data_IF_233396091811
#
_entry.id   IF_233396091811
#
_cell.length_a   1.000
_cell.length_b   1.000
_cell.length_c   1.000
_cell.angle_alpha   90.00
_cell.angle_beta   90.00
_cell.angle_gamma   90.00
#
_symmetry.space_group_name_H-M   'P 1'
#
loop_
_entity.id
_entity.type
_entity.pdbx_description
1 polymer ?
#
# COMPACT_ATOMS: atom_id res chain seq x y z
N UNK A 1 -64.19 -61.79 -8.22
CA UNK A 1 -63.76 -61.96 -10.26
C UNK A 1 -64.28 -61.19 -10.35
N UNK A 2 -64.24 -60.70 -11.51
CA UNK A 2 -62.99 -59.74 -12.28
C UNK A 2 -63.48 -58.50 -13.08
N UNK A 3 -62.37 -56.81 -13.19
CA UNK A 3 -62.55 -56.10 -13.52
C UNK A 3 -63.02 -55.69 -14.99
N UNK A 4 -63.98 -54.58 -15.67
CA UNK A 4 -63.18 -53.39 -16.03
C UNK A 4 -62.96 -53.19 -17.81
N UNK A 5 -64.38 -52.94 -18.16
CA UNK A 5 -64.44 -51.74 -19.24
C UNK A 5 -63.33 -51.42 -20.18
N UNK A 6 -64.22 -51.85 -21.67
CA UNK A 6 -64.38 -50.36 -22.69
C UNK A 6 -63.35 -49.88 -22.97
N UNK A 7 -63.66 -48.89 -23.94
CA UNK A 7 -63.01 -49.22 -25.77
C UNK A 7 -62.45 -48.23 -26.18
N UNK A 8 -62.06 -48.31 -27.75
CA UNK A 8 -61.80 -47.42 -28.31
C UNK A 8 -60.70 -46.77 -28.96
N UNK A 9 -59.86 -46.63 -30.28
CA UNK A 9 -60.24 -46.57 -31.60
C UNK A 9 -59.15 -45.98 -32.27
N UNK A 10 -59.16 -46.48 -33.77
CA UNK A 10 -58.23 -46.37 -34.77
C UNK A 10 -57.45 -45.25 -35.48
N UNK A 11 -56.49 -44.82 -35.58
CA UNK A 11 -55.97 -44.96 -37.32
C UNK A 11 -54.26 -44.35 -37.61
N UNK A 12 -53.66 -44.93 -38.24
CA UNK A 12 -52.69 -44.25 -39.77
C UNK A 12 -51.36 -43.74 -39.37
N UNK A 13 -50.26 -43.28 -39.87
CA UNK A 13 -49.48 -44.02 -41.19
C UNK A 13 -48.20 -43.39 -41.21
N UNK A 14 -47.27 -43.92 -41.32
CA UNK A 14 -45.71 -43.84 -41.29
C UNK A 14 -45.29 -43.14 -42.63
N UNK A 15 -44.52 -42.47 -42.84
CA UNK A 15 -43.61 -42.08 -43.54
C UNK A 15 -42.43 -41.19 -43.03
N UNK A 16 -40.92 -41.00 -44.17
CA UNK A 16 -39.96 -40.39 -42.96
C UNK A 16 -39.62 -39.08 -43.53
N UNK A 17 -39.04 -38.42 -42.84
CA UNK A 17 -37.74 -37.03 -42.65
C UNK A 17 -36.69 -37.27 -42.41
N UNK A 18 -35.86 -37.37 -43.49
CA UNK A 18 -34.26 -36.99 -43.29
C UNK A 18 -33.93 -35.80 -43.44
N UNK A 19 -33.31 -35.55 -42.42
CA UNK A 19 -31.99 -33.86 -42.88
C UNK A 19 -32.17 -33.02 -42.48
N UNK A 20 -31.40 -32.52 -41.38
CA UNK A 20 -30.72 -31.48 -40.95
C UNK A 20 -30.51 -31.35 -39.63
N UNK A 21 -30.10 -32.30 -38.85
CA UNK A 21 -29.74 -31.85 -37.48
C UNK A 21 -27.68 -31.53 -37.49
N UNK A 22 -27.81 -30.31 -37.34
CA UNK A 22 -26.24 -30.00 -36.50
C UNK A 22 -25.85 -28.76 -36.84
N UNK A 23 -25.93 -27.49 -37.16
CA UNK A 23 -25.54 -26.05 -37.87
C UNK A 23 -26.35 -25.09 -36.54
N UNK A 24 -27.06 -25.40 -35.70
CA UNK A 24 -27.85 -24.54 -34.47
C UNK A 24 -27.94 -24.70 -33.58
N UNK A 25 -26.76 -25.34 -32.99
CA UNK A 25 -26.30 -25.59 -31.27
C UNK A 25 -25.06 -24.87 -30.52
N UNK A 26 -24.36 -24.41 -31.38
CA UNK A 26 -22.68 -23.98 -31.09
C UNK A 26 -22.80 -22.35 -30.95
N UNK A 27 -23.74 -21.86 -30.50
CA UNK A 27 -23.49 -20.45 -30.32
C UNK A 27 -24.28 -19.96 -28.71
N UNK A 28 -24.18 -20.81 -27.71
CA UNK A 28 -24.84 -19.94 -26.33
C UNK A 28 -23.77 -20.64 -25.40
N UNK A 29 -22.15 -20.11 -25.44
CA UNK A 29 -21.62 -20.34 -24.18
C UNK A 29 -22.09 -19.40 -23.29
N UNK A 30 -22.98 -19.59 -22.41
CA UNK A 30 -23.49 -18.85 -21.03
C UNK A 30 -22.56 -17.95 -20.27
N UNK A 31 -22.63 -16.55 -20.71
CA UNK A 31 -21.74 -15.73 -20.39
C UNK A 31 -21.52 -16.05 -18.97
N UNK A 32 -20.73 -16.14 -18.57
CA UNK A 32 -20.49 -15.92 -16.73
C UNK A 32 -21.39 -15.22 -16.19
N UNK A 33 -22.02 -15.32 -15.28
CA UNK A 33 -22.56 -14.50 -14.02
C UNK A 33 -21.55 -13.26 -13.61
N UNK A 34 -21.40 -12.52 -14.03
CA UNK A 34 -20.52 -11.32 -13.59
C UNK A 34 -20.58 -11.04 -11.94
N UNK A 35 -21.44 -11.77 -11.69
CA UNK A 35 -22.02 -11.52 -9.87
C UNK A 35 -21.37 -12.91 -8.98
N UNK A 36 -21.07 -13.73 -10.01
CA UNK A 36 -20.12 -15.35 -9.26
C UNK A 36 -18.73 -14.93 -9.71
N UNK A 37 -18.26 -13.95 -10.31
CA UNK A 37 -16.68 -13.83 -10.31
C UNK A 37 -16.00 -13.70 -8.95
N UNK A 38 -14.54 -14.25 -9.18
CA UNK A 38 -13.78 -13.92 -7.95
C UNK A 38 -13.05 -12.67 -7.99
N UNK A 39 -13.25 -11.89 -9.31
CA UNK A 39 -12.44 -10.47 -9.21
C UNK A 39 -13.71 -9.65 -8.86
N UNK A 40 -13.15 -8.67 -7.69
CA UNK A 40 -14.10 -7.61 -7.03
C UNK A 40 -14.76 -6.52 -8.12
N UNK A 41 -13.91 -6.09 -9.08
CA UNK A 41 -14.47 -5.06 -9.60
C UNK A 41 -15.51 -5.53 -11.08
N UNK A 42 -15.74 -6.95 -11.12
CA UNK A 42 -16.54 -7.58 -12.01
C UNK A 42 -18.21 -7.48 -11.30
N UNK A 43 -17.66 -8.32 -9.92
CA UNK A 43 -19.04 -8.00 -8.76
C UNK A 43 -19.51 -6.65 -8.67
N UNK A 44 -18.75 -5.65 -8.44
CA UNK A 44 -18.97 -4.05 -7.98
C UNK A 44 -20.07 -3.44 -9.44
N UNK A 45 -19.54 -4.15 -10.75
CA UNK A 45 -20.08 -3.26 -11.61
C UNK A 45 -21.34 -4.23 -11.92
N UNK A 46 -21.53 -5.22 -11.83
CA UNK A 46 -23.04 -5.81 -11.46
C UNK A 46 -24.08 -5.74 -10.87
N UNK A 47 -23.34 -4.81 -9.26
CA UNK A 47 -24.34 -4.72 -8.15
C UNK A 47 -24.40 -3.05 -8.23
N UNK A 48 -23.59 -2.06 -8.59
CA UNK A 48 -23.77 -0.53 -8.69
C UNK A 48 -23.76 -0.51 -9.95
N UNK A 49 -25.11 -0.52 -10.26
CA UNK A 49 -26.26 0.83 -11.58
C UNK A 49 -25.61 1.73 -11.63
N UNK A 50 -24.80 2.67 -12.64
CA UNK A 50 -24.35 3.58 -12.16
C UNK A 50 -24.55 4.65 -11.58
N UNK A 51 -24.21 4.76 -10.20
CA UNK A 51 -24.51 5.83 -9.24
C UNK A 51 -23.80 6.44 -9.70
N UNK A 52 -24.59 7.76 -9.24
CA UNK A 52 -24.39 9.76 -9.40
C UNK A 52 -22.85 9.85 -9.19
N UNK A 53 -22.04 10.28 -9.97
CA UNK A 53 -21.05 11.37 -9.83
C UNK A 53 -20.85 12.04 -10.00
N UNK A 54 -20.78 12.92 -8.91
CA UNK A 54 -20.27 14.52 -8.51
C UNK A 54 -19.11 14.62 -8.77
N UNK A 55 -18.76 15.40 -10.11
CA UNK A 55 -17.08 15.63 -9.84
C UNK A 55 -15.97 15.74 -8.79
N UNK A 56 -15.41 15.27 -8.72
CA UNK A 56 -14.50 14.74 -7.61
C UNK A 56 -13.41 16.15 -7.09
N UNK A 57 -13.09 17.04 -6.20
CA UNK A 57 -12.57 18.67 -6.63
C UNK A 57 -11.43 17.94 -5.92
N UNK A 58 -10.74 18.94 -6.48
CA UNK A 58 -8.78 18.98 -6.54
C UNK A 58 -8.72 18.44 -4.78
N UNK A 59 -9.67 18.65 -4.10
CA UNK A 59 -8.80 18.65 -2.45
C UNK A 59 -9.33 16.91 -2.29
N UNK A 60 -10.24 16.50 -3.01
CA UNK A 60 -10.53 15.22 -3.36
C UNK A 60 -9.34 13.90 -3.36
N UNK A 61 -8.96 14.75 -4.57
CA UNK A 61 -7.81 13.77 -5.38
C UNK A 61 -6.29 14.43 -4.42
N UNK A 62 -6.33 15.44 -3.94
CA UNK A 62 -5.15 15.01 -2.67
C UNK A 62 -5.09 14.46 -1.69
N UNK A 63 -6.31 14.57 -1.07
CA UNK A 63 -6.81 13.56 -0.09
C UNK A 63 -6.45 12.30 -0.35
N UNK A 64 -7.00 12.01 -1.48
CA UNK A 64 -6.65 10.50 -2.43
C UNK A 64 -5.55 9.79 -2.29
N UNK A 65 -4.36 10.73 -2.75
CA UNK A 65 -2.95 10.86 -2.83
C UNK A 65 -2.69 10.98 -1.40
N UNK A 66 -2.97 10.63 0.03
CA UNK A 66 -2.68 10.58 1.10
C UNK A 66 -1.53 11.20 1.52
N UNK A 67 -1.38 12.89 1.30
CA UNK A 67 -0.13 13.61 1.81
C UNK A 67 0.32 13.19 2.70
N UNK A 68 -0.52 13.23 4.04
CA UNK A 68 -0.09 12.67 5.21
C UNK A 68 0.82 11.59 5.64
N UNK A 69 0.73 10.25 4.26
CA UNK A 69 1.73 9.23 4.44
C UNK A 69 2.82 9.45 3.43
N UNK A 70 2.96 10.66 2.86
CA UNK A 70 4.68 10.66 1.92
C UNK A 70 5.33 10.83 2.33
N UNK A 71 5.41 11.52 4.01
CA UNK A 71 6.58 11.64 4.82
C UNK A 71 7.22 10.31 4.77
N UNK A 72 6.89 8.66 4.70
CA UNK A 72 7.58 7.67 4.91
C UNK A 72 8.15 7.03 3.72
N UNK A 73 7.81 7.93 2.41
CA UNK A 73 8.53 7.50 1.18
C UNK A 73 9.50 8.54 1.12
N UNK A 74 9.67 9.61 1.81
CA UNK A 74 10.76 10.78 1.48
C UNK A 74 11.87 10.68 2.68
N UNK A 75 11.72 10.12 3.84
CA UNK A 75 12.34 9.99 4.92
C UNK A 75 13.29 8.98 4.56
N UNK A 76 13.40 7.77 3.98
CA UNK A 76 14.47 7.03 3.61
C UNK A 76 15.07 7.27 2.69
N UNK A 77 14.56 8.13 1.80
CA UNK A 77 15.48 8.89 1.32
C UNK A 77 16.65 9.96 1.54
N UNK A 78 16.11 10.52 2.31
CA UNK A 78 16.97 11.51 3.15
C UNK A 78 18.15 10.65 3.96
N UNK A 79 17.90 9.63 4.59
CA UNK A 79 18.82 8.91 5.61
C UNK A 79 19.40 8.03 4.57
N UNK A 80 18.95 7.11 3.58
CA UNK A 80 20.12 6.42 2.53
C UNK A 80 21.09 7.45 1.92
N UNK A 81 20.66 9.15 1.43
CA UNK A 81 21.54 10.03 1.05
C UNK A 81 22.96 10.71 1.76
N UNK A 82 22.26 11.08 3.38
CA UNK A 82 23.25 11.02 4.37
C UNK A 82 23.95 9.90 4.31
N UNK A 83 23.67 8.68 4.48
CA UNK A 83 24.78 7.68 4.50
C UNK A 83 25.35 7.02 3.63
N UNK A 84 25.12 7.83 2.35
CA UNK A 84 26.00 7.76 1.21
C UNK A 84 26.95 8.48 1.06
N UNK A 85 26.92 10.16 1.84
CA UNK A 85 27.40 10.70 1.81
C UNK A 85 28.94 10.61 2.70
N UNK A 86 28.88 9.32 3.92
CA UNK A 86 29.29 8.82 4.35
C UNK A 86 29.89 8.10 3.68
N UNK A 87 29.63 7.19 3.18
CA UNK A 87 30.04 5.73 2.19
C UNK A 87 31.11 6.61 1.53
N UNK A 88 30.33 7.76 0.47
CA UNK A 88 31.71 8.40 -0.49
C UNK A 88 32.97 8.54 0.32
N UNK A 89 33.26 9.15 1.47
CA UNK A 89 34.17 10.09 1.55
C UNK A 89 34.57 10.93 1.15
N UNK A 90 35.42 11.07 0.30
CA UNK A 90 35.92 12.31 -0.22
C UNK A 90 35.11 12.68 -2.04
N UNK A 91 34.11 11.36 -2.02
CA UNK A 91 34.09 10.91 -3.58
C UNK A 91 32.41 11.94 -3.80
N UNK A 92 32.10 11.75 -4.90
CA UNK A 92 31.38 12.93 -5.64
C UNK A 92 29.71 12.45 -4.62
N UNK A 93 29.11 13.64 -4.56
CA UNK A 93 27.71 13.43 -3.99
C UNK A 93 26.97 13.61 -5.04
N UNK A 94 26.17 12.27 -6.00
CA UNK A 94 24.98 12.22 -6.71
C UNK A 94 24.17 12.43 -6.74
N UNK A 95 23.99 13.59 -6.80
CA UNK A 95 22.17 14.26 -6.02
C UNK A 95 20.85 14.12 -7.10
N UNK A 96 21.23 13.94 -8.18
CA UNK A 96 20.63 13.23 -9.50
C UNK A 96 20.07 12.23 -9.19
N UNK A 97 21.04 10.84 -8.85
CA UNK A 97 20.23 9.39 -8.43
C UNK A 97 19.32 9.69 -7.03
N UNK A 98 20.10 11.14 -6.43
CA UNK A 98 18.90 10.66 -5.17
C UNK A 98 17.58 10.97 -5.59
N UNK A 99 17.89 12.41 -6.24
CA UNK A 99 16.29 13.35 -6.97
C UNK A 99 15.39 12.24 -7.27
N UNK A 100 16.01 10.98 -8.48
CA UNK A 100 15.17 9.90 -8.98
C UNK A 100 14.63 9.15 -8.14
N UNK A 101 15.67 8.58 -7.52
CA UNK A 101 15.41 8.08 -5.74
C UNK A 101 13.89 8.64 -5.12
N UNK A 102 14.07 9.49 -4.47
CA UNK A 102 13.04 10.33 -4.51
C UNK A 102 11.71 10.14 -5.13
N UNK A 103 11.66 10.54 -6.41
CA UNK A 103 11.01 10.33 -7.27
C UNK A 103 9.78 9.25 -7.83
N UNK A 104 10.77 8.18 -7.51
CA UNK A 104 10.31 6.49 -7.84
C UNK A 104 9.98 6.46 -6.60
N UNK A 105 10.16 6.85 -5.02
CA UNK A 105 9.92 6.46 -3.78
C UNK A 105 8.22 7.28 -3.72
N UNK A 106 7.96 8.75 -4.27
CA UNK A 106 6.86 9.22 -3.93
C UNK A 106 6.08 8.53 -4.92
N UNK A 107 6.28 8.70 -6.39
CA UNK A 107 5.34 8.06 -7.50
C UNK A 107 4.96 6.35 -6.64
N UNK A 108 5.40 5.82 -6.45
CA UNK A 108 4.73 4.64 -5.65
C UNK A 108 4.05 4.67 -4.90
N UNK A 109 4.34 5.70 -3.95
CA UNK A 109 3.48 5.53 -2.61
C UNK A 109 2.09 6.36 -3.05
N UNK A 110 2.44 7.25 -3.85
CA UNK A 110 1.01 8.08 -4.48
C UNK A 110 0.46 6.66 -5.71
N UNK A 111 0.96 5.97 -6.30
CA UNK A 111 0.44 5.20 -7.03
C UNK A 111 -0.25 3.83 -6.04
N UNK A 112 0.44 3.43 -4.95
CA UNK A 112 -0.21 2.38 -4.21
C UNK A 112 -1.91 3.12 -3.27
N UNK A 113 -1.22 4.45 -3.12
CA UNK A 113 -2.58 4.96 -2.17
C UNK A 113 -3.96 5.17 -2.99
N UNK A 114 -3.91 5.17 -4.44
CA UNK A 114 -5.05 5.36 -5.56
C UNK A 114 -5.20 3.99 -5.89
N UNK A 115 -4.25 2.81 -5.67
CA UNK A 115 -4.40 1.16 -6.02
C UNK A 115 -5.29 0.76 -4.85
N UNK A 116 -5.04 1.17 -3.52
CA UNK A 116 -6.17 1.02 -2.37
C UNK A 116 -7.42 2.01 -2.30
N UNK A 117 -7.69 2.81 -2.83
CA UNK A 117 -8.73 3.45 -2.92
C UNK A 117 -9.64 3.07 -3.78
N UNK A 118 -9.00 2.03 -5.28
CA UNK A 118 -10.16 2.01 -6.26
C UNK A 118 -10.27 0.53 -5.44
N UNK A 119 -9.37 -0.66 -4.90
CA UNK A 119 -9.45 -1.42 -4.74
C UNK A 119 -9.97 -2.13 -3.61
N UNK A 120 -10.05 -1.38 -2.41
CA UNK A 120 -10.94 -0.68 -1.49
C UNK A 120 -12.43 -0.97 -1.55
N UNK A 121 -12.79 0.42 -2.20
CA UNK A 121 -14.10 1.00 -2.79
C UNK A 121 -14.60 -0.33 -3.63
N UNK A 122 -14.34 -0.49 -5.01
CA UNK A 122 -15.06 -1.91 -5.84
C UNK A 122 -15.30 -3.21 -4.70
N UNK A 123 -14.23 -3.32 -3.33
CA UNK A 123 -14.18 -4.48 -2.74
C UNK A 123 -15.61 -4.25 -1.82
N UNK A 124 -16.15 -2.88 -1.90
CA UNK A 124 -16.85 -2.77 -0.74
C UNK A 124 -16.62 -2.25 1.09
N UNK A 125 -15.05 -2.66 1.04
CA UNK A 125 -14.78 -2.40 2.35
C UNK A 125 -14.55 -0.93 2.66
N UNK A 126 -14.78 0.18 1.88
CA UNK A 126 -15.00 1.61 2.45
C UNK A 126 -16.46 1.84 3.11
N UNK A 127 -17.02 1.20 2.72
CA UNK A 127 -18.63 0.69 3.37
C UNK A 127 -18.81 1.34 4.86
N UNK A 128 -17.76 0.35 5.38
CA UNK A 128 -18.07 0.54 6.78
C UNK A 128 -16.77 0.69 8.09
N UNK A 129 -16.01 1.98 7.20
CA UNK A 129 -14.49 3.27 6.95
C UNK A 129 -15.13 3.99 8.46
N UNK A 130 -13.93 4.10 9.32
CA UNK A 130 -14.15 5.28 10.23
C UNK A 130 -13.23 6.08 9.66
N UNK A 131 -12.87 6.86 8.79
CA UNK A 131 -12.22 7.79 8.15
C UNK A 131 -12.72 8.60 6.97
N UNK A 132 -11.97 9.80 6.54
CA UNK A 132 -12.18 10.34 5.32
C UNK A 132 -12.86 9.97 4.31
N UNK A 133 -13.53 10.15 3.61
CA UNK A 133 -14.21 9.80 2.35
C UNK A 133 -13.18 9.61 1.16
N UNK A 134 -13.55 8.07 -0.18
CA UNK A 134 -12.80 7.88 -0.56
C UNK A 134 -13.47 7.71 -1.64
N UNK A 135 -12.18 8.11 -2.80
CA UNK A 135 -13.04 8.84 -4.31
C UNK A 135 -13.47 7.81 -4.61
N UNK A 136 -13.39 6.14 -4.39
CA UNK A 136 -14.11 5.20 -5.13
C UNK A 136 -15.14 4.76 -4.63
N UNK A 137 -15.20 4.79 -3.01
CA UNK A 137 -15.54 4.33 -2.04
C UNK A 137 -17.11 5.26 -1.72
N UNK A 138 -16.99 6.05 -1.58
CA UNK A 138 -17.79 7.40 -1.78
C UNK A 138 -18.28 7.66 -2.71
N UNK A 139 -18.09 7.06 -4.37
CA UNK A 139 -18.52 7.96 -5.07
C UNK A 139 -18.33 8.86 -5.86
N UNK A 140 -17.36 9.52 -5.62
CA UNK A 140 -16.96 10.89 -5.99
C UNK A 140 -16.05 10.86 -7.29
N UNK A 141 -15.55 10.00 -7.58
CA UNK A 141 -14.44 9.55 -8.42
C UNK A 141 -15.33 7.77 -9.45
N UNK A 142 -15.15 7.90 -10.70
CA UNK A 142 -15.14 6.59 -11.37
C UNK A 142 -13.88 5.50 -10.55
N UNK A 143 -14.50 4.39 -10.20
CA UNK A 143 -13.18 3.52 -9.84
C UNK A 143 -11.85 3.37 -11.44
N UNK A 144 -12.49 3.16 -12.69
CA UNK A 144 -11.65 3.26 -13.16
C UNK A 144 -10.53 4.46 -13.72
N UNK A 145 -10.95 5.93 -13.48
CA UNK A 145 -10.39 6.82 -13.29
C UNK A 145 -9.36 6.87 -12.26
N UNK A 146 -9.87 6.38 -11.02
CA UNK A 146 -9.33 6.07 -9.90
C UNK A 146 -7.90 4.80 -10.04
N UNK A 147 -7.94 4.52 -10.50
CA UNK A 147 -7.30 3.09 -10.94
C UNK A 147 -6.24 3.34 -12.16
N UNK A 148 -7.17 4.32 -13.23
CA UNK A 148 -5.90 5.27 -14.27
C UNK A 148 -4.42 6.05 -14.13
N UNK A 149 -5.19 7.03 -12.67
CA UNK A 149 -4.24 7.83 -11.75
C UNK A 149 -3.08 6.98 -11.47
N UNK A 150 -3.94 5.58 -10.28
CA UNK A 150 -2.50 5.07 -9.53
C UNK A 150 -1.96 4.69 -10.96
N UNK A 151 -2.21 3.83 -11.86
CA UNK A 151 -1.34 2.81 -13.00
C UNK A 151 -0.10 4.19 -13.93
N UNK A 152 -1.09 5.56 -13.94
CA UNK A 152 0.01 6.86 -14.34
C UNK A 152 0.89 7.14 -13.32
N UNK A 153 0.77 7.02 -12.17
CA UNK A 153 2.02 7.15 -11.01
C UNK A 153 3.25 5.84 -10.80
N UNK A 154 2.26 4.47 -11.37
CA UNK A 154 3.25 3.15 -11.37
C UNK A 154 3.97 3.90 -12.31
N UNK A 155 3.61 4.06 -13.70
CA UNK A 155 4.28 4.63 -15.38
C UNK A 155 5.72 5.53 -14.33
N UNK A 156 5.33 6.46 -14.36
CA UNK A 156 6.01 7.33 -13.84
C UNK A 156 7.68 7.33 -12.72
N UNK A 157 7.26 6.33 -11.91
CA UNK A 157 7.53 5.58 -10.89
C UNK A 157 8.51 4.59 -12.34
N UNK A 158 8.13 3.89 -12.49
CA UNK A 158 8.77 3.12 -13.40
C UNK A 158 10.00 3.60 -14.58
N UNK A 159 9.61 4.95 -15.23
CA UNK A 159 10.41 6.06 -16.02
C UNK A 159 10.91 6.33 -15.21
N UNK A 160 11.07 6.97 -13.94
CA UNK A 160 11.86 7.58 -13.29
C UNK A 160 13.08 6.46 -12.57
N UNK A 161 12.94 5.36 -12.30
CA UNK A 161 13.37 4.12 -11.86
C UNK A 161 14.31 3.70 -13.34
N UNK A 162 14.07 3.68 -14.40
CA UNK A 162 14.50 3.20 -15.52
C UNK A 162 15.76 4.36 -16.10
N UNK A 163 15.38 5.36 -15.47
CA UNK A 163 16.50 6.49 -16.04
C UNK A 163 17.13 6.29 -15.38
N UNK A 164 17.31 6.08 -13.53
CA UNK A 164 18.03 5.60 -12.82
C UNK A 164 19.04 4.56 -12.44
N UNK A 165 18.49 3.32 -13.42
CA UNK A 165 19.08 2.45 -13.45
C UNK A 165 20.48 2.94 -15.10
N UNK A 166 19.83 3.76 -15.76
CA UNK A 166 20.45 3.96 -17.10
C UNK A 166 21.89 4.96 -16.83
N UNK A 167 21.74 5.81 -15.55
CA UNK A 167 22.13 7.00 -14.80
C UNK A 167 23.33 6.20 -14.24
N UNK A 168 23.29 5.02 -13.15
CA UNK A 168 23.64 4.43 -12.42
C UNK A 168 24.73 3.35 -12.99
N UNK A 169 23.91 2.53 -14.69
CA UNK A 169 24.08 1.69 -14.51
C UNK A 169 24.24 0.37 -14.24
N UNK A 170 23.36 0.66 -12.27
CA UNK A 170 23.59 -0.97 -12.06
C UNK A 170 21.76 -1.43 -12.71
N UNK A 171 22.02 -2.36 -13.84
CA UNK A 171 20.94 -2.74 -13.92
C UNK A 171 20.34 -3.83 -13.78
N UNK A 172 21.03 -4.37 -12.54
CA UNK A 172 20.15 -5.56 -11.72
C UNK A 172 19.16 -5.11 -11.00
N UNK A 173 18.96 -3.41 -10.14
CA UNK A 173 18.22 -2.64 -9.97
C UNK A 173 16.71 -3.20 -10.77
N UNK A 174 16.54 -3.22 -11.98
CA UNK A 174 15.37 -3.39 -13.21
C UNK A 174 14.70 -4.36 -12.10
N UNK A 175 15.26 -5.59 -11.59
CA UNK A 175 14.46 -6.38 -10.51
C UNK A 175 13.98 -6.19 -9.35
N UNK A 176 14.51 -5.46 -8.77
CA UNK A 176 14.19 -4.64 -7.49
C UNK A 176 12.51 -3.73 -7.78
N UNK A 177 13.05 -2.57 -8.99
CA UNK A 177 11.92 -1.90 -9.11
C UNK A 177 10.76 -2.64 -9.98
N UNK A 178 10.74 -3.96 -10.29
CA UNK A 178 9.58 -4.84 -10.95
C UNK A 178 8.80 -5.52 -9.51
N UNK A 179 10.05 -6.20 -9.03
CA UNK A 179 9.56 -6.49 -7.07
C UNK A 179 8.72 -5.48 -6.71
N UNK A 180 9.40 -4.21 -6.53
CA UNK A 180 8.60 -2.96 -6.26
C UNK A 180 7.16 -2.48 -6.65
N UNK A 181 6.84 -2.60 -7.59
CA UNK A 181 5.68 -2.35 -8.59
C UNK A 181 4.91 -3.72 -7.99
N UNK A 182 5.59 -5.06 -8.00
CA UNK A 182 4.51 -5.64 -7.83
C UNK A 182 4.10 -5.57 -6.49
N UNK A 183 4.92 -5.48 -5.84
CA UNK A 183 4.59 -5.90 -4.41
C UNK A 183 3.33 -4.63 -3.84
N UNK A 184 3.59 -3.47 -4.77
CA UNK A 184 2.85 -2.22 -4.60
C UNK A 184 1.22 -2.37 -5.01
N UNK A 185 1.40 -3.49 -5.58
CA UNK A 185 -0.12 -4.03 -6.33
C UNK A 185 -0.96 -5.24 -5.70
N UNK A 186 0.36 -5.96 -5.33
CA UNK A 186 -0.36 -7.32 -4.46
C UNK A 186 -0.95 -6.79 -3.11
N UNK A 187 -0.80 -5.54 -2.77
CA UNK A 187 -0.52 -5.12 -1.44
C UNK A 187 -2.51 -4.93 -0.81
N UNK A 188 -2.92 -4.11 -2.10
CA UNK A 188 -4.88 -4.50 -2.03
C UNK A 188 -5.36 -4.89 -3.17
N UNK A 189 -4.11 -5.29 -4.19
CA UNK A 189 -4.91 -5.57 -5.52
C UNK A 189 -4.41 -6.98 -5.73
N UNK A 190 -5.22 -7.86 -6.67
CA UNK A 190 -5.80 -9.26 -6.68
C UNK A 190 -6.42 -9.27 -6.44
N UNK A 191 -6.41 -11.09 -6.00
CA UNK A 191 -7.35 -12.27 -5.09
C UNK A 191 -7.39 -12.25 -3.99
N UNK A 192 -6.28 -12.48 -3.41
CA UNK A 192 -5.77 -12.50 -1.86
C UNK A 192 -4.71 -11.44 -2.12
N UNK A 193 -4.65 -9.93 -1.53
CA UNK A 193 -4.23 -8.74 -1.08
C UNK A 193 -3.21 -9.26 0.55
N UNK A 194 -1.76 -9.48 0.03
CA UNK A 194 -1.41 -9.78 1.37
C UNK A 194 -1.32 -8.37 2.26
N UNK A 195 -1.96 -7.27 2.28
CA UNK A 195 -1.72 -6.71 3.11
C UNK A 195 -3.39 -7.03 4.08
N UNK A 196 -3.64 -7.67 3.69
CA UNK A 196 -5.01 -8.98 4.49
C UNK A 196 -4.77 -10.24 5.13
N UNK A 197 -3.54 -10.42 5.23
CA UNK A 197 -2.99 -11.55 5.75
C UNK A 197 -1.95 -11.18 6.61
N UNK A 198 -2.08 -9.73 6.87
CA UNK A 198 -0.92 -9.22 8.42
C UNK A 198 0.12 -9.44 8.34
N UNK A 199 0.60 -9.14 6.97
CA UNK A 199 2.07 -9.55 6.64
C UNK A 199 2.45 -7.79 6.47
N UNK A 200 1.67 -6.97 6.47
CA UNK A 200 1.38 -5.33 5.77
C UNK A 200 2.69 -4.66 6.49
N UNK A 201 2.76 -4.84 7.50
CA UNK A 201 4.25 -4.46 8.73
C UNK A 201 5.25 -4.89 8.12
N UNK A 202 5.33 -6.18 7.71
CA UNK A 202 6.61 -6.80 7.29
C UNK A 202 7.04 -6.33 6.01
N UNK A 203 5.91 -5.79 4.90
CA UNK A 203 6.42 -5.69 3.46
C UNK A 203 6.30 -3.79 4.00
N UNK A 204 6.06 -3.42 4.73
CA UNK A 204 6.53 -1.76 4.96
C UNK A 204 7.80 -1.76 5.41
N UNK A 205 8.27 -2.77 6.49
CA UNK A 205 9.56 -2.68 6.82
C UNK A 205 10.67 -2.83 5.56
N UNK A 206 10.14 -3.74 5.11
CA UNK A 206 11.10 -3.93 3.93
C UNK A 206 11.43 -3.50 2.70
N UNK A 207 10.53 -2.74 2.36
CA UNK A 207 10.36 -1.85 0.97
C UNK A 207 10.62 -0.37 1.18
N UNK A 208 9.74 -0.30 2.69
CA UNK A 208 10.16 1.70 2.66
C UNK A 208 11.05 1.77 3.79
N UNK A 209 11.39 0.69 4.60
CA UNK A 209 12.90 1.07 5.19
C UNK A 209 14.08 -0.04 4.65
N UNK A 210 14.00 -1.13 4.01
CA UNK A 210 15.00 -1.95 3.62
C UNK A 210 15.68 -1.13 2.34
N UNK A 211 14.56 -1.03 1.42
CA UNK A 211 14.91 -1.33 -0.06
C UNK A 211 14.83 0.12 -0.46
N UNK A 212 13.87 1.39 0.36
CA UNK A 212 14.10 2.46 0.46
C UNK A 212 15.35 3.65 0.30
N UNK A 213 15.68 2.71 1.62
CA UNK A 213 16.88 3.68 2.45
C UNK A 213 18.53 2.76 1.87
N UNK A 214 18.50 1.02 1.58
CA UNK A 214 19.88 1.23 1.40
C UNK A 214 19.68 1.05 -0.23
N UNK A 215 18.71 0.93 -1.25
CA UNK A 215 18.82 1.10 -2.41
C UNK A 215 18.92 2.54 -2.57
N UNK A 216 18.37 3.88 -1.95
CA UNK A 216 19.36 5.30 -2.20
C UNK A 216 20.59 5.30 -1.98
N UNK A 217 21.27 4.57 -0.77
CA UNK A 217 22.90 4.82 -0.47
C UNK A 217 23.41 3.97 -1.94
N UNK A 218 22.69 2.85 -2.33
CA UNK A 218 23.68 1.95 -3.49
C UNK A 218 23.58 2.65 -4.89
N UNK A 219 22.48 3.34 -4.95
CA UNK A 219 22.33 4.04 -6.41
C UNK A 219 23.26 5.46 -6.76
N UNK A 220 23.54 6.09 -5.71
CA UNK A 220 24.58 6.94 -5.35
C UNK A 220 25.87 6.30 -4.97
N UNK A 221 26.67 5.56 -4.32
CA UNK A 221 27.79 4.99 -4.15
C UNK A 221 28.39 3.94 -4.32
N UNK A 222 26.85 3.01 -4.80
CA UNK A 222 27.43 1.63 -4.97
C UNK A 222 27.59 0.25 -4.47
N UNK A 223 27.43 1.07 -3.02
CA UNK A 223 27.90 0.43 -1.89
C UNK A 223 26.37 0.14 -0.82
N UNK A 224 26.90 -0.63 -0.15
CA UNK A 224 25.70 0.17 1.21
C UNK A 224 26.70 -0.04 2.75
N UNK A 225 26.81 0.68 3.36
CA UNK A 225 27.23 1.12 4.46
C UNK A 225 26.42 0.48 5.99
N UNK A 226 27.26 0.76 6.91
CA UNK A 226 26.76 0.69 8.32
C UNK A 226 25.50 1.82 8.69
N UNK A 227 25.85 2.51 8.82
CA UNK A 227 24.82 3.73 8.74
C UNK A 227 23.73 3.43 8.06
N UNK A 228 23.57 2.87 6.34
CA UNK A 228 22.65 2.85 5.80
C UNK A 228 21.65 1.62 5.91
N UNK A 229 22.22 0.37 6.60
CA UNK A 229 21.46 -0.79 7.21
C UNK A 229 21.07 -0.21 8.60
N UNK A 230 21.46 0.15 9.16
CA UNK A 230 20.48 0.44 11.12
C UNK A 230 19.83 1.22 10.70
N UNK A 231 19.79 2.61 9.79
CA UNK A 231 18.99 3.65 9.39
C UNK A 231 17.86 2.83 8.66
N UNK A 232 18.05 2.34 7.97
CA UNK A 232 16.74 1.57 7.07
C UNK A 232 15.88 0.75 8.32
N UNK A 233 16.65 0.04 9.02
CA UNK A 233 16.42 -0.55 10.42
C UNK A 233 15.04 0.24 10.85
N UNK A 234 15.85 1.60 11.57
CA UNK A 234 15.07 2.73 12.49
C UNK A 234 13.92 3.23 11.55
N UNK A 235 14.09 3.56 10.68
CA UNK A 235 13.02 4.16 9.32
C UNK A 235 11.62 3.18 9.16
N UNK A 236 12.36 1.87 9.00
CA UNK A 236 11.32 0.98 8.40
C UNK A 236 10.39 0.62 9.80
N UNK A 237 11.00 0.92 10.91
CA UNK A 237 10.08 0.31 12.15
C UNK A 237 9.40 1.88 12.29
N UNK A 238 9.25 2.98 11.80
CA UNK A 238 8.75 4.12 12.08
C UNK A 238 7.71 3.86 11.62
N UNK A 239 7.87 3.51 10.11
CA UNK A 239 6.84 3.07 8.87
C UNK A 239 5.84 1.76 9.66
N UNK A 240 6.48 1.18 10.24
CA UNK A 240 5.53 0.21 10.90
C UNK A 240 4.83 0.93 11.98
N UNK A 241 5.33 1.45 12.51
CA UNK A 241 4.84 2.61 13.44
C UNK A 241 3.58 3.05 12.82
N UNK A 242 3.67 3.31 11.89
CA UNK A 242 2.36 4.55 11.62
C UNK A 242 1.20 3.74 10.70
N UNK A 243 1.59 2.49 10.32
CA UNK A 243 0.99 1.52 9.36
C UNK A 243 -0.36 0.96 11.10
N UNK A 244 0.92 0.54 11.95
CA UNK A 244 0.19 0.03 13.63
C UNK A 244 -1.05 0.79 13.70
N UNK A 245 -0.70 1.84 13.57
CA UNK A 245 -2.04 3.01 14.13
C UNK A 245 -2.93 3.30 13.38
N UNK A 246 -2.83 2.97 12.05
CA UNK A 246 -3.90 2.83 11.24
C UNK A 246 -4.78 1.47 11.22
N UNK A 247 -4.35 0.51 11.38
CA UNK A 247 -4.70 -0.77 11.69
C UNK A 247 -5.43 -0.85 13.01
N UNK A 248 -4.40 -0.04 14.11
CA UNK A 248 -5.56 -0.14 15.44
C UNK A 248 -6.93 0.88 15.18
N UNK A 249 -6.90 1.55 14.24
CA UNK A 249 -8.20 2.33 14.55
C UNK A 249 -9.16 1.84 13.88
N UNK A 250 -8.53 0.79 12.98
CA UNK A 250 -9.39 -0.02 11.68
C UNK A 250 -9.86 -1.64 12.02
N UNK A 251 -9.51 -1.84 13.28
CA UNK A 251 -9.52 -3.16 13.87
C UNK A 251 -11.37 -3.77 13.71
N UNK A 252 -12.04 -2.90 14.23
CA UNK A 252 -13.93 -3.15 14.15
C UNK A 252 -13.81 -3.51 12.75
N UNK A 253 -13.68 -2.54 11.89
CA UNK A 253 -14.30 -2.36 10.49
C UNK A 253 -13.21 -3.41 9.68
N UNK A 254 -12.32 -3.74 9.64
CA UNK A 254 -11.39 -4.61 9.37
C UNK A 254 -11.67 -5.78 9.55
N UNK A 255 -12.23 -6.48 10.86
CA UNK A 255 -12.82 -7.70 11.09
C UNK A 255 -14.17 -7.91 10.35
N UNK A 256 -14.79 -7.12 10.50
CA UNK A 256 -16.32 -7.05 9.52
C UNK A 256 -16.17 -7.13 7.77
N UNK A 257 -15.04 -6.33 7.48
CA UNK A 257 -14.92 -6.69 6.22
C UNK A 257 -13.54 -8.20 5.59
N UNK A 258 -13.38 -8.86 6.59
CA UNK A 258 -12.14 -10.16 6.67
C UNK A 258 -11.34 -10.18 6.63
N UNK A 259 -10.83 -8.67 6.55
CA UNK A 259 -9.10 -8.76 6.74
C UNK A 259 -8.68 -8.82 8.14
N UNK A 260 -7.83 -9.27 7.92
CA UNK A 260 -6.71 -10.39 8.93
C UNK A 260 -5.46 -9.68 9.35
N UNK A 261 -5.34 -8.29 9.58
CA UNK A 261 -4.30 -7.07 9.60
C UNK A 261 -3.74 -7.71 10.58
N UNK A 262 -1.91 -7.48 11.16
CA UNK A 262 -1.47 -7.41 12.42
C UNK A 262 -2.30 -7.22 13.82
N UNK A 263 -3.18 -5.78 13.44
CA UNK A 263 -3.61 -5.37 14.11
C UNK A 263 -5.10 -6.39 14.88
N UNK A 264 -5.52 -6.73 13.63
CA UNK A 264 -6.70 -7.83 14.13
C UNK A 264 -6.22 -9.12 15.02
N UNK A 265 -4.99 -9.87 14.57
CA UNK A 265 -4.35 -10.80 14.93
C UNK A 265 -4.09 -10.49 16.96
N UNK A 266 -3.33 -9.75 16.63
CA UNK A 266 -2.90 -9.63 18.32
C UNK A 266 -3.77 -8.93 19.27
N UNK A 267 -4.28 -8.23 18.70
CA UNK A 267 -5.55 -7.34 19.19
C UNK A 267 -5.80 -6.24 19.60
N UNK A 268 -6.18 -5.39 20.12
CA UNK A 268 -6.13 -3.85 20.28
C UNK A 268 -4.71 -3.03 21.58
N UNK A 269 -4.48 -4.11 22.74
CA UNK A 269 -3.60 -4.00 23.51
C UNK A 269 -2.10 -4.16 23.72
N UNK A 270 -1.96 -5.53 22.66
CA UNK A 270 -0.76 -5.61 21.89
C UNK A 270 -0.59 -4.86 21.07
N UNK A 271 -1.47 -4.36 20.08
CA UNK A 271 -1.20 -3.30 18.79
C UNK A 271 -0.25 -1.91 19.29
N UNK A 272 -1.38 -1.35 20.71
CA UNK A 272 -0.86 -0.44 20.90
C UNK A 272 1.13 -0.10 21.73
N UNK A 273 1.44 -1.73 22.54
CA UNK A 273 2.45 -1.78 22.74
C UNK A 273 3.16 -1.83 21.72
N UNK A 274 2.93 -2.38 20.58
CA UNK A 274 3.81 -2.88 19.68
C UNK A 274 4.13 -1.74 18.91
N UNK A 275 3.35 -0.90 18.66
CA UNK A 275 3.18 0.75 18.10
C UNK A 275 4.14 1.60 18.69
N UNK A 276 4.23 1.59 20.16
CA UNK A 276 5.44 1.77 20.86
C UNK A 276 6.60 1.85 20.61
N UNK A 277 6.91 0.20 20.55
CA UNK A 277 7.99 -0.36 20.39
C UNK A 277 8.44 0.23 18.91
N UNK A 278 8.00 -0.23 18.14
CA UNK A 278 8.15 0.39 16.63
C UNK A 278 8.64 1.50 16.71
N UNK A 279 8.13 2.55 17.00
CA UNK A 279 8.15 4.34 17.42
C UNK A 279 9.80 4.41 18.31
N UNK A 280 9.70 3.65 19.24
CA UNK A 280 10.84 4.14 20.06
C UNK A 280 12.24 3.15 20.30
N UNK A 281 12.16 2.34 19.60
CA UNK A 281 13.45 1.56 19.28
C UNK A 281 14.38 2.18 18.23
N UNK A 282 13.72 3.12 17.36
CA UNK A 282 14.55 3.75 16.51
C UNK A 282 15.46 4.61 17.03
N UNK A 283 15.28 4.43 18.35
CA UNK A 283 16.22 5.87 19.37
C UNK A 283 17.17 5.35 20.34
N UNK A 284 17.31 4.04 20.20
CA UNK A 284 18.71 3.16 20.82
C UNK A 284 19.55 3.33 19.54
N UNK A 285 19.09 3.53 18.17
CA UNK A 285 19.74 3.12 16.67
C UNK A 285 20.52 4.84 17.14
N UNK A 286 19.58 5.55 17.41
CA UNK A 286 20.37 7.42 17.20
C UNK A 286 20.98 6.90 18.86
N UNK A 287 21.13 6.94 19.49
CA UNK A 287 21.96 7.05 20.72
C UNK A 287 23.15 6.00 20.19
N UNK A 288 23.15 5.03 19.77
CA UNK A 288 24.25 4.48 19.20
C UNK A 288 25.40 5.44 17.76
N UNK A 289 24.23 5.75 17.22
CA UNK A 289 24.81 6.87 16.15
C UNK A 289 25.89 8.10 17.27
N UNK A 290 24.84 8.71 17.72
CA UNK A 290 25.22 9.78 18.40
C UNK A 290 26.50 10.24 19.21
N UNK A 291 27.56 8.43 19.75
CA UNK A 291 28.60 8.50 19.98
C UNK A 291 29.61 8.63 18.87
N UNK A 292 29.35 8.57 17.39
CA UNK A 292 30.46 8.79 16.26
C UNK A 292 29.77 10.11 16.01
N UNK A 293 28.67 10.18 15.46
CA UNK A 293 28.00 11.82 14.72
C UNK A 293 27.51 12.76 16.06
N UNK A 294 27.94 13.88 16.81
CA UNK A 294 27.76 14.79 17.75
C UNK A 294 26.19 14.94 17.24
N UNK A 295 25.78 15.61 15.98
CA UNK A 295 24.99 16.45 15.30
C UNK A 295 23.86 15.09 15.98
N UNK A 296 23.85 14.03 15.59
CA UNK A 296 22.90 12.82 15.82
C UNK A 296 21.85 13.11 16.81
N UNK A 297 22.68 13.68 18.11
CA UNK A 297 22.20 14.06 19.43
C UNK A 297 20.53 14.72 19.21
N UNK A 298 20.63 16.29 18.12
CA UNK A 298 19.47 16.79 17.78
C UNK A 298 18.53 15.71 17.57
N UNK A 299 18.47 14.42 16.86
CA UNK A 299 17.34 13.73 16.32
C UNK A 299 16.65 13.36 17.53
N UNK A 300 17.12 13.39 18.72
CA UNK A 300 16.55 12.98 19.83
C UNK A 300 15.13 14.25 20.23
N UNK A 301 15.45 15.47 19.63
CA UNK A 301 14.14 16.69 20.05
C UNK A 301 13.19 15.95 18.68
N UNK A 302 12.97 14.67 17.70
CA UNK A 302 12.02 14.22 17.30
C UNK A 302 11.17 13.64 18.66
N UNK A 303 11.63 13.23 19.67
CA UNK A 303 11.02 12.46 21.40
C UNK A 303 9.93 13.80 21.54
N UNK A 304 9.90 14.48 20.92
CA UNK A 304 8.71 16.11 21.66
C UNK A 304 7.48 15.41 20.39
N UNK A 305 7.82 14.82 19.30
CA UNK A 305 6.57 14.08 18.69
C UNK A 305 6.43 12.92 19.08
N UNK A 306 7.11 12.21 19.23
CA UNK A 306 6.71 10.55 19.53
C UNK A 306 6.34 10.35 20.56
N UNK A 307 6.64 10.87 21.76
CA UNK A 307 6.59 10.54 22.82
C UNK A 307 4.72 10.86 23.49
N UNK A 308 4.29 12.07 22.99
CA UNK A 308 3.15 12.50 22.71
C UNK A 308 1.97 11.39 22.24
N UNK A 309 2.86 11.22 20.78
CA UNK A 309 2.04 9.93 20.07
C UNK A 309 1.55 8.49 20.59
N UNK A 310 2.77 8.37 21.24
CA UNK A 310 3.28 6.81 22.41
C UNK A 310 1.91 7.02 23.04
N UNK A 311 2.14 8.44 23.98
CA UNK A 311 1.33 8.38 24.83
C UNK A 311 -1.12 8.40 24.04
N UNK A 312 -0.73 9.30 23.63
CA UNK A 312 -2.26 9.35 22.91
C UNK A 312 -2.30 7.85 21.94
N UNK A 313 -1.52 6.92 21.50
CA UNK A 313 -2.13 5.59 20.87
C UNK A 313 -2.22 4.79 22.90
N UNK A 314 -1.32 5.15 23.11
CA UNK A 314 -1.58 4.28 24.38
C UNK A 314 -3.27 4.68 25.34
N UNK A 315 -3.67 5.67 25.59
CA UNK A 315 -4.72 5.89 26.45
C UNK A 315 -6.19 6.57 25.02
N UNK A 316 -6.10 6.24 23.79
CA UNK A 316 -7.39 6.68 23.00
C UNK A 316 -8.21 5.59 23.17
N UNK A 317 -9.70 6.36 22.67
CA UNK A 317 -10.95 5.91 23.14
C UNK A 317 -11.80 6.38 21.73
N UNK A 318 -10.91 7.19 21.18
CA UNK A 318 -11.57 7.63 19.38
C UNK A 318 -10.60 7.73 18.48
N UNK A 319 -11.27 7.36 17.21
CA UNK A 319 -10.85 7.13 16.27
C UNK A 319 -10.13 8.69 15.54
N UNK A 320 -10.45 9.68 16.03
CA UNK A 320 -9.85 11.28 15.64
C UNK A 320 -8.48 11.05 16.74
N UNK A 321 -8.01 10.70 18.02
CA UNK A 321 -7.18 10.72 18.62
C UNK A 321 -5.99 9.98 17.54
N UNK A 322 -6.32 8.80 17.33
CA UNK A 322 -5.69 8.05 16.40
C UNK A 322 -5.03 8.34 15.27
N UNK A 323 -6.26 9.48 14.69
CA UNK A 323 -5.45 10.21 13.34
C UNK A 323 -4.86 11.16 13.63
N UNK A 324 -4.64 11.67 15.52
CA UNK A 324 -3.91 12.85 15.39
C UNK A 324 -2.37 12.31 15.63
N UNK A 325 -2.53 10.50 16.74
CA UNK A 325 -1.44 10.24 16.68
C UNK A 325 -0.76 9.64 15.14
N UNK A 326 -0.84 9.14 14.15
CA UNK A 326 -0.55 8.84 13.34
C UNK A 326 -0.22 10.31 12.25
N UNK A 327 -0.73 11.46 12.54
CA UNK A 327 -0.07 12.71 12.05
C UNK A 327 1.54 12.72 12.88
N UNK A 328 1.37 12.75 14.01
CA UNK A 328 2.90 12.88 14.60
C UNK A 328 3.63 11.54 14.16
N UNK A 329 3.47 10.71 14.51
CA UNK A 329 3.86 9.26 14.11
C UNK A 329 4.60 9.84 12.52
N UNK A 330 4.59 10.03 11.86
CA UNK A 330 4.38 10.14 10.19
C UNK A 330 5.54 12.01 10.16
N UNK A 331 4.93 12.53 10.97
CA UNK A 331 6.20 13.84 11.12
C UNK A 331 7.23 13.83 11.76
N UNK A 332 6.94 12.76 12.70
CA UNK A 332 8.36 12.24 13.64
C UNK A 332 9.36 11.44 12.46
N UNK A 333 8.88 10.31 11.90
CA UNK A 333 9.37 10.05 10.69
C UNK A 333 10.11 10.90 9.74
N UNK A 334 9.96 11.92 9.16
CA UNK A 334 10.32 12.55 8.26
C UNK A 334 11.74 13.40 8.99
N UNK A 335 11.19 13.69 10.70
CA UNK A 335 11.62 14.73 11.42
C UNK A 335 13.50 13.91 11.48
N UNK A 336 12.58 12.75 11.67
CA UNK A 336 13.76 11.62 12.14
C UNK A 336 14.57 11.55 11.09
N UNK A 337 14.70 11.04 10.26
CA UNK A 337 15.17 11.12 8.63
C UNK A 337 15.99 11.83 8.37
N UNK A 338 15.34 13.28 8.21
CA UNK A 338 16.17 14.87 8.33
C UNK A 338 17.22 14.75 9.01
N UNK A 339 17.10 14.56 10.13
CA UNK A 339 17.91 14.91 11.25
C UNK A 339 18.82 14.56 11.52
N UNK A 340 18.53 12.65 10.94
CA UNK A 340 19.69 11.37 11.10
C UNK A 340 20.84 11.92 9.99
N UNK A 341 20.07 11.80 8.57
CA UNK A 341 20.53 12.46 7.62
C UNK A 341 21.52 13.65 7.40
N UNK A 342 21.03 14.44 8.01
CA UNK A 342 21.86 16.00 8.04
C UNK A 342 23.23 15.09 9.11
N UNK A 343 23.02 14.66 10.24
CA UNK A 343 24.18 14.78 11.05
C UNK A 343 25.28 13.48 10.59
N UNK A 344 24.68 12.54 9.58
CA UNK A 344 25.94 11.37 8.84
C UNK A 344 26.50 12.65 8.00
N UNK A 345 25.79 13.74 6.95
CA UNK A 345 26.36 14.76 6.38
C UNK A 345 27.05 16.25 6.65
N UNK A 346 26.93 16.34 7.53
CA UNK A 346 27.83 17.37 8.35
C UNK A 346 28.84 17.02 9.47
#
# INVERSE_FOLDING_TARGET
MANGARPNGPKKQNSPQTGTTDAAKAASARRPNPAKSGNPARKYAAATGAARTGAATAGDWISGARLRTLPLAIAPVFLGTGAAVVAAGNGEFHWVRALLALVVAVCLQIGVNYANDYSDGIRGTDNHRVGPARLTGGGAAKPRTVLTVALVFFGLAAVAGLVLVVVSQYWWLLIVGAAAIVAAWFYTGGKKPYGYLGLGELFVFVFFGLVATTGTTYVQVGTVNLESWLSAVAIGLMACAVLMVNNLRDIKPDKVAGKRTLAVWIGARASRVVFCVFLLVPFVIVGFFALFYPLAWFTFFVLLLALPACLIVATATTAKELILALKLTSLAALLYGILLALAFAL
#
